data_IF_448307206331
#
_entry.id   IF_448307206331
#
_cell.length_a   1.000
_cell.length_b   1.000
_cell.length_c   1.000
_cell.angle_alpha   90.00
_cell.angle_beta   90.00
_cell.angle_gamma   90.00
#
_symmetry.space_group_name_H-M   'P 1'
#
loop_
_entity.id
_entity.type
_entity.pdbx_description
1 polymer ?
#
# COMPACT_ATOMS: atom_id res chain seq x y z
N UNK A 1 11.99 -6.99 -0.12
CA UNK A 1 11.08 -6.77 -0.68
C UNK A 1 10.22 -8.21 -1.13
N UNK A 2 9.24 -8.36 -0.78
CA UNK A 2 8.07 -9.44 -1.87
C UNK A 2 7.03 -8.91 -2.27
N UNK A 3 6.17 -9.76 -2.94
CA UNK A 3 4.81 -9.38 -3.71
C UNK A 3 4.08 -10.53 -4.30
N UNK A 4 2.89 -10.74 -4.09
CA UNK A 4 2.59 -11.87 -4.08
C UNK A 4 1.18 -11.31 -5.23
N UNK A 5 0.98 -11.79 -6.26
CA UNK A 5 -0.36 -11.00 -7.30
C UNK A 5 -1.43 -12.18 -7.91
N UNK A 6 -1.82 -11.86 -8.12
CA UNK A 6 -3.25 -13.01 -8.57
C UNK A 6 -3.10 -13.15 -10.00
N UNK A 7 -3.22 -14.42 -9.81
CA UNK A 7 -3.02 -14.57 -11.58
C UNK A 7 -3.87 -14.25 -12.64
N UNK A 8 -5.01 -14.36 -12.10
CA UNK A 8 -5.85 -13.28 -12.81
C UNK A 8 -6.61 -12.34 -12.97
N UNK A 9 -6.82 -11.29 -13.68
CA UNK A 9 -7.35 -10.22 -13.81
C UNK A 9 -8.61 -9.78 -13.55
N UNK A 10 -8.73 -8.63 -12.54
CA UNK A 10 -9.83 -8.13 -11.75
C UNK A 10 -10.56 -7.48 -12.90
N UNK A 11 -11.63 -7.74 -13.49
CA UNK A 11 -12.37 -6.51 -14.36
C UNK A 11 -13.19 -5.80 -13.06
N UNK A 12 -12.50 -4.78 -13.05
CA UNK A 12 -13.08 -3.71 -11.92
C UNK A 12 -14.52 -2.38 -12.67
N UNK A 13 -14.05 -2.76 -13.84
CA UNK A 13 -15.48 -1.56 -14.81
C UNK A 13 -15.17 -1.80 -15.94
N UNK A 14 -16.08 -1.69 -16.72
CA UNK A 14 -17.14 -1.64 -18.08
C UNK A 14 -16.86 0.04 -18.74
N UNK A 15 -15.94 0.14 -19.60
CA UNK A 15 -15.77 1.69 -20.39
C UNK A 15 -17.16 2.04 -21.14
N UNK A 16 -17.81 0.44 -21.67
CA UNK A 16 -18.90 0.91 -22.59
C UNK A 16 -20.23 1.60 -22.05
N UNK A 17 -20.58 0.51 -20.79
CA UNK A 17 -21.85 0.37 -19.77
C UNK A 17 -21.75 1.69 -19.10
N UNK A 18 -20.27 1.75 -18.20
CA UNK A 18 -19.91 2.52 -17.23
C UNK A 18 -20.58 1.60 -15.90
N UNK A 19 -20.73 0.22 -15.76
CA UNK A 19 -20.86 -0.76 -14.74
C UNK A 19 -19.98 -1.06 -13.94
N UNK A 20 -19.12 -0.58 -12.70
CA UNK A 20 -18.27 -0.66 -11.64
C UNK A 20 -18.53 -2.10 -11.05
N UNK A 21 -17.55 -2.81 -10.66
CA UNK A 21 -17.77 -4.19 -9.95
C UNK A 21 -17.59 -3.93 -8.41
N UNK A 22 -18.31 -4.81 -7.69
CA UNK A 22 -17.94 -4.16 -6.28
C UNK A 22 -17.49 -5.85 -6.34
N UNK A 23 -16.37 -5.75 -4.75
CA UNK A 23 -15.69 -6.71 -4.25
C UNK A 23 -15.05 -6.36 -2.88
N UNK A 24 -15.03 -7.63 -2.34
CA UNK A 24 -14.70 -8.21 -0.86
C UNK A 24 -13.70 -8.83 -0.77
N UNK A 25 -12.07 -8.64 0.10
CA UNK A 25 -11.37 -9.35 -0.54
C UNK A 25 -11.06 -9.28 1.50
N UNK A 26 -10.62 -10.56 1.64
CA UNK A 26 -10.25 -10.55 3.31
C UNK A 26 -9.14 -11.80 3.56
N UNK A 27 -8.15 -11.11 4.41
CA UNK A 27 -6.78 -12.10 4.26
C UNK A 27 -6.53 -11.51 6.16
N UNK A 28 -5.95 -12.60 6.43
CA UNK A 28 -4.76 -12.48 7.62
C UNK A 28 -3.11 -12.54 7.60
N UNK A 29 -2.72 -11.32 8.30
CA UNK A 29 -0.90 -11.52 8.39
C UNK A 29 -0.61 -11.45 9.70
N UNK A 30 0.98 -11.92 9.96
CA UNK A 30 1.31 -11.81 10.74
C UNK A 30 2.49 -10.90 10.67
N UNK A 31 3.10 -9.85 11.38
CA UNK A 31 4.26 -9.15 11.53
C UNK A 31 4.97 -9.38 12.33
N UNK A 32 6.47 -10.06 12.61
CA UNK A 32 7.01 -10.32 13.34
C UNK A 32 8.17 -9.32 13.52
N UNK A 33 8.79 -8.64 14.60
CA UNK A 33 10.09 -8.06 14.39
C UNK A 33 11.08 -9.71 15.39
N UNK A 34 12.41 -9.75 14.33
CA UNK A 34 12.31 -10.89 15.14
C UNK A 34 13.96 -10.45 15.47
N UNK A 35 14.54 -9.04 15.43
CA UNK A 35 15.78 -8.44 15.85
C UNK A 35 15.55 -8.09 16.91
N UNK A 36 14.41 -8.06 17.63
CA UNK A 36 14.35 -7.11 19.17
C UNK A 36 15.02 -7.83 20.04
N UNK A 37 15.95 -7.67 20.75
CA UNK A 37 16.92 -7.98 21.79
C UNK A 37 15.89 -7.59 23.24
N UNK A 38 15.93 -8.58 23.90
CA UNK A 38 15.51 -8.86 24.96
C UNK A 38 15.51 -8.08 25.85
N UNK A 39 16.05 -7.00 25.94
CA UNK A 39 16.64 -5.79 26.64
C UNK A 39 15.95 -4.55 26.10
N UNK A 40 15.72 -4.74 25.21
CA UNK A 40 14.96 -3.31 24.69
C UNK A 40 15.76 -2.20 23.83
N UNK A 41 17.18 -2.60 23.79
CA UNK A 41 18.14 -1.67 23.10
C UNK A 41 18.07 -2.10 21.66
N UNK A 42 17.69 -3.19 21.03
CA UNK A 42 18.00 -3.48 19.73
C UNK A 42 16.93 -2.19 18.73
N UNK A 43 17.32 -1.28 18.76
CA UNK A 43 16.85 0.31 18.56
C UNK A 43 16.41 0.33 16.78
N UNK A 44 16.01 -1.35 15.98
CA UNK A 44 15.55 -1.52 14.93
C UNK A 44 14.02 -1.44 14.85
N UNK A 45 13.70 -0.60 14.58
CA UNK A 45 12.47 0.42 14.30
C UNK A 45 11.62 -1.04 13.24
N UNK A 46 10.49 -1.66 13.35
CA UNK A 46 10.31 -2.63 12.19
C UNK A 46 9.94 -1.94 11.83
N UNK A 47 10.15 -2.23 10.35
CA UNK A 47 9.87 -1.45 8.75
C UNK A 47 9.82 -2.57 8.31
N UNK A 48 9.10 -1.70 6.63
CA UNK A 48 8.82 -0.94 6.34
C UNK A 48 7.10 -1.09 6.56
N UNK A 49 6.50 -2.35 6.19
CA UNK A 49 5.43 -2.58 6.15
C UNK A 49 5.03 -3.74 4.75
N UNK A 50 3.59 -3.56 5.06
CA UNK A 50 2.33 -4.19 4.13
C UNK A 50 1.79 -3.75 3.03
N UNK A 51 1.61 -4.17 2.43
CA UNK A 51 0.29 -3.36 0.98
C UNK A 51 -0.54 -4.21 0.62
N UNK A 52 -2.01 -4.15 0.67
CA UNK A 52 -2.56 -4.91 -0.32
C UNK A 52 -3.42 -3.59 -1.16
N UNK A 53 -2.76 -4.01 -2.70
CA UNK A 53 -3.10 -3.09 -3.74
C UNK A 53 -4.25 -3.58 -5.08
N UNK A 54 -4.30 -2.83 -5.95
CA UNK A 54 -4.70 -2.89 -6.94
C UNK A 54 -4.37 -1.76 -7.79
N UNK A 55 -3.56 -2.66 -9.05
CA UNK A 55 -2.67 -2.18 -10.33
C UNK A 55 -2.92 -2.61 -11.51
N UNK A 56 -3.19 -2.07 -12.55
CA UNK A 56 -2.99 -2.27 -14.23
C UNK A 56 -1.60 -2.77 -14.39
N UNK A 57 -0.54 -2.30 -13.52
CA UNK A 57 0.73 -3.30 -13.68
C UNK A 57 1.04 -4.23 -13.05
N UNK A 58 1.31 -5.44 -13.61
CA UNK A 58 2.24 -6.58 -12.97
C UNK A 58 3.32 -6.65 -12.73
N UNK A 59 4.14 -5.56 -13.79
CA UNK A 59 5.58 -4.94 -13.15
C UNK A 59 5.90 -4.56 -11.58
N UNK A 60 7.32 -5.00 -11.39
CA UNK A 60 8.39 -4.39 -9.75
C UNK A 60 8.57 -3.06 -10.26
N UNK A 61 8.19 -1.96 -9.90
CA UNK A 61 8.93 -0.80 -9.73
C UNK A 61 10.09 -0.83 -9.60
N UNK A 62 10.90 -0.55 -10.04
CA UNK A 62 12.56 -0.48 -9.67
C UNK A 62 12.76 0.39 -8.30
N UNK A 63 13.77 0.22 -7.63
CA UNK A 63 13.73 0.85 -5.80
C UNK A 63 12.78 1.38 -5.83
N UNK A 64 11.88 0.38 -5.19
CA UNK A 64 10.46 0.23 -4.32
C UNK A 64 10.87 0.24 -3.55
N UNK A 65 11.92 -0.67 -2.67
CA UNK A 65 11.87 -1.23 -1.30
C UNK A 65 11.90 0.17 -0.35
N UNK A 66 11.81 -0.46 1.06
CA UNK A 66 11.54 0.64 2.04
C UNK A 66 10.20 1.04 2.42
N UNK A 67 9.96 2.40 2.93
CA UNK A 67 9.12 3.09 2.72
C UNK A 67 7.93 2.86 1.65
N UNK A 68 8.61 2.79 0.78
CA UNK A 68 7.85 2.53 -0.89
C UNK A 68 6.83 1.63 -1.17
N UNK A 69 6.84 0.70 -0.25
CA UNK A 69 6.54 -0.77 0.14
C UNK A 69 6.09 -1.36 -1.02
N UNK A 70 7.30 -1.41 -2.13
CA UNK A 70 7.24 -2.33 -2.98
C UNK A 70 5.73 -1.82 -4.47
N UNK A 71 5.65 -0.04 -4.14
CA UNK A 71 4.01 0.09 -4.74
C UNK A 71 5.22 1.79 -5.87
N UNK A 72 5.94 2.13 -5.77
CA UNK A 72 6.26 3.06 -6.23
C UNK A 72 8.18 2.93 -6.66
N UNK A 73 8.36 4.02 -7.60
CA UNK A 73 9.76 4.30 -7.66
C UNK A 73 9.98 5.29 -6.78
N UNK A 74 11.24 5.34 -6.02
CA UNK A 74 11.81 6.36 -5.20
C UNK A 74 11.63 7.72 -5.90
N UNK A 75 11.89 7.57 -7.07
CA UNK A 75 12.17 8.78 -8.30
C UNK A 75 11.37 9.41 -8.54
N UNK A 76 10.15 9.06 -8.11
CA UNK A 76 8.66 9.36 -9.11
C UNK A 76 7.19 8.63 -7.77
N UNK A 77 7.83 8.97 -6.25
CA UNK A 77 7.15 9.03 -5.37
C UNK A 77 5.72 9.44 -5.46
N UNK A 78 5.83 10.87 -6.03
CA UNK A 78 5.25 12.06 -5.88
C UNK A 78 4.31 12.35 -7.30
N UNK A 79 4.99 11.31 -8.21
CA UNK A 79 4.15 11.49 -9.26
C UNK A 79 2.64 10.90 -9.22
N UNK A 80 1.58 11.34 -9.53
CA UNK A 80 0.68 10.67 -9.75
C UNK A 80 0.03 9.65 -10.54
N UNK A 81 0.50 10.70 -11.94
CA UNK A 81 0.33 10.43 -13.31
C UNK A 81 1.21 9.05 -13.70
N UNK A 82 2.43 9.18 -12.86
CA UNK A 82 3.03 7.59 -12.69
C UNK A 82 2.67 6.39 -12.13
N UNK A 83 1.87 6.46 -11.60
CA UNK A 83 1.37 5.78 -10.08
C UNK A 83 -0.18 5.20 -10.10
N UNK A 84 -0.56 4.88 -11.45
CA UNK A 84 -2.08 4.19 -11.24
C UNK A 84 -2.12 3.04 -10.53
N UNK A 85 -1.82 2.78 -9.28
CA UNK A 85 -2.25 2.33 -8.51
C UNK A 85 -3.55 2.64 -7.27
N UNK A 86 -3.75 2.05 -6.76
CA UNK A 86 -4.98 1.84 -5.00
C UNK A 86 -4.38 1.19 -4.30
N UNK A 87 -4.15 1.64 -3.08
CA UNK A 87 -3.23 0.89 -2.07
C UNK A 87 -4.12 0.65 -0.52
N UNK A 88 -4.32 -0.16 0.46
CA UNK A 88 -4.46 -0.26 1.60
C UNK A 88 -3.04 -0.71 2.33
N UNK A 89 -2.40 0.35 2.90
CA UNK A 89 -1.26 -0.01 3.65
C UNK A 89 -1.66 -0.12 4.94
N UNK A 90 -0.14 -0.80 6.03
CA UNK A 90 0.00 -1.35 6.94
C UNK A 90 1.10 -0.79 6.99
N UNK A 91 1.10 0.37 7.14
CA UNK A 91 2.78 1.00 7.65
C UNK A 91 3.13 1.01 9.09
N UNK A 92 4.74 0.73 9.29
CA UNK A 92 5.05 0.45 10.53
C UNK A 92 5.98 1.35 10.89
N UNK A 93 6.94 1.85 9.73
CA UNK A 93 8.09 2.98 9.54
C UNK A 93 7.67 4.59 9.31
N UNK A 94 7.74 5.35 10.30
CA UNK A 94 7.80 6.70 10.42
C UNK A 94 8.80 7.04 9.07
N UNK A 95 8.48 7.11 7.84
CA UNK A 95 9.43 7.69 6.72
C UNK A 95 8.97 9.47 7.18
N UNK A 96 9.95 9.74 6.57
CA UNK A 96 9.91 11.75 6.71
C UNK A 96 8.48 12.58 5.81
N UNK A 97 8.05 11.28 4.99
CA UNK A 97 7.04 12.34 4.25
C UNK A 97 5.69 11.70 5.11
N UNK A 98 5.80 11.16 5.99
CA UNK A 98 4.36 10.78 7.31
C UNK A 98 4.09 11.73 7.83
N UNK A 99 2.53 12.17 7.99
CA UNK A 99 2.13 12.98 9.00
C UNK A 99 1.63 11.80 9.76
N UNK A 100 2.17 12.54 10.74
CA UNK A 100 2.62 12.14 12.71
C UNK A 100 1.38 11.37 12.97
N UNK A 101 0.09 11.27 12.38
CA UNK A 101 -1.30 10.17 12.26
C UNK A 101 -0.83 8.96 12.45
N UNK A 102 0.29 8.63 13.76
CA UNK A 102 0.16 7.43 13.66
C UNK A 102 -1.03 6.50 14.59
N UNK A 103 -1.29 6.08 13.86
CA UNK A 103 -3.54 5.43 14.13
C UNK A 103 -2.73 3.83 13.27
N UNK A 104 -3.00 2.85 14.11
CA UNK A 104 -3.10 1.33 13.30
C UNK A 104 -4.49 1.85 13.46
N UNK A 105 -4.96 1.39 12.01
CA UNK A 105 -5.75 0.86 11.65
C UNK A 105 -6.98 2.32 10.47
N UNK A 106 -6.63 3.60 10.51
CA UNK A 106 -7.26 4.36 9.93
C UNK A 106 -6.11 5.93 9.42
N UNK A 107 -5.68 5.61 8.75
CA UNK A 107 -5.62 7.27 7.61
C UNK A 107 -5.43 6.91 6.00
N UNK A 108 -6.85 7.57 5.86
CA UNK A 108 -6.22 8.55 4.32
C UNK A 108 -6.01 8.29 3.31
N UNK A 109 -7.22 7.73 2.11
CA UNK A 109 -6.34 7.37 0.59
C UNK A 109 -5.50 8.61 0.48
N UNK A 110 -4.27 8.43 0.58
CA UNK A 110 -3.54 9.99 0.34
C UNK A 110 -3.20 9.28 -0.99
N UNK A 111 -4.47 9.64 -2.15
CA UNK A 111 -4.55 9.66 -3.67
C UNK A 111 -2.88 10.20 -4.19
N UNK A 112 -2.00 9.60 -3.92
CA UNK A 112 -0.86 10.03 -5.22
C UNK A 112 -1.84 9.98 -6.24
N UNK A 113 -2.04 11.38 -6.49
CA UNK A 113 -3.61 12.04 -7.13
C UNK A 113 -3.93 10.81 -8.53
N UNK A 114 -4.34 9.92 -8.03
CA UNK A 114 -5.81 9.06 -9.46
C UNK A 114 -7.02 9.45 -8.29
N UNK A 115 -7.99 9.95 -8.79
CA UNK A 115 -9.11 10.36 -8.51
C UNK A 115 -10.23 9.23 -7.70
N UNK A 116 -9.99 8.63 -6.75
CA UNK A 116 -11.31 7.99 -6.92
C UNK A 116 -11.71 8.23 -5.03
N UNK A 117 -13.09 8.24 -4.69
CA UNK A 117 -13.64 8.80 -3.71
C UNK A 117 -14.39 7.97 -2.72
N UNK A 118 -13.46 7.21 -1.38
CA UNK A 118 -14.83 6.00 -1.10
C UNK A 118 -15.04 6.57 0.08
N UNK A 119 -16.28 6.59 0.23
CA UNK A 119 -17.12 7.12 1.09
C UNK A 119 -17.51 6.06 2.44
N UNK A 120 -17.25 6.10 3.79
CA UNK A 120 -17.70 5.22 4.29
C UNK A 120 -18.20 5.90 5.00
N UNK A 121 -19.91 5.41 5.23
CA UNK A 121 -20.85 5.31 6.03
C UNK A 121 -20.76 4.90 7.22
N UNK A 122 -20.84 4.80 8.29
CA UNK A 122 -20.79 4.16 9.99
C UNK A 122 -22.39 3.99 9.76
#
# INVERSE_FOLDING_TARGET
MGRVIHHERLHLWDPITGELADFTTRFSFVIKNVNSSADGKNKYAPGDGLAFFLSPNKTRPPNGAGGYLGLVNESSVFDSSANPFVAVEFDMYPNEWDTYARQVGMAVPRSIRSRMSILFQS
#
